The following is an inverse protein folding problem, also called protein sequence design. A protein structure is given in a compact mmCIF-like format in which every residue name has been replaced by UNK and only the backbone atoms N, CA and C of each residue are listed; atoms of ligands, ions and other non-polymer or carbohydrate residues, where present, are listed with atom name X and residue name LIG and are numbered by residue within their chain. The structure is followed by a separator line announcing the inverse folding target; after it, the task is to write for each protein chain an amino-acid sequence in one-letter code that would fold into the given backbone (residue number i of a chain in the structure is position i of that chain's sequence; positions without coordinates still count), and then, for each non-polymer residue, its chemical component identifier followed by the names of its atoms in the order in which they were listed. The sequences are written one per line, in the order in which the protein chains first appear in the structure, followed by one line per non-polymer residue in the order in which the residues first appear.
data_IF_673696826799
#
_entry.id   IF_673696826799
#
_cell.length_a   1.000
_cell.length_b   1.000
_cell.length_c   1.000
_cell.angle_alpha   90.00
_cell.angle_beta   90.00
_cell.angle_gamma   90.00
#
_symmetry.space_group_name_H-M   'P 1'
#
loop_
_entity.id
_entity.type
_entity.pdbx_description
1 polymer ?
#
# COMPACT_ATOMS: atom_id res chain seq x y z
N UNK A 1 49.08 -3.33 6.15
CA UNK A 1 48.01 -3.66 6.44
C UNK A 1 47.08 -2.95 7.48
N UNK A 2 47.03 -2.75 8.55
CA UNK A 2 45.80 -1.86 8.84
C UNK A 2 44.67 -0.79 8.25
N UNK A 3 45.96 -0.07 7.22
CA UNK A 3 45.22 0.85 6.37
C UNK A 3 44.07 0.29 5.69
N UNK A 4 44.17 -1.08 4.78
CA UNK A 4 43.30 -2.06 3.98
C UNK A 4 41.95 -2.64 5.20
N UNK A 5 42.45 -2.87 6.37
CA UNK A 5 41.11 -3.70 7.60
C UNK A 5 40.69 -2.10 7.01
N UNK A 6 40.90 -1.10 7.64
CA UNK A 6 40.35 -0.07 8.00
C UNK A 6 39.40 0.53 6.75
N UNK A 7 39.92 0.38 5.69
CA UNK A 7 39.04 0.90 4.52
C UNK A 7 38.38 -0.10 4.21
N UNK A 8 38.06 -1.31 4.48
CA UNK A 8 37.70 -1.96 4.74
C UNK A 8 35.97 -2.49 5.37
N UNK A 9 36.69 -1.38 6.58
CA UNK A 9 35.64 -1.59 7.97
C UNK A 9 35.61 -2.82 8.43
N UNK A 10 36.89 -3.65 8.76
CA UNK A 10 37.33 -5.02 9.83
C UNK A 10 38.04 -4.39 10.74
N UNK A 11 37.05 -4.14 11.90
CA UNK A 11 37.17 -3.65 13.47
C UNK A 11 38.28 -5.32 14.15
N UNK A 12 37.54 -6.27 13.97
CA UNK A 12 37.74 -7.78 14.14
C UNK A 12 38.34 -8.61 13.42
N UNK A 13 39.15 -9.54 13.75
CA UNK A 13 39.38 -11.10 12.91
C UNK A 13 38.79 -11.92 13.69
N UNK A 14 38.18 -12.91 12.99
CA UNK A 14 38.37 -13.08 11.40
C UNK A 14 36.92 -12.39 11.34
N UNK A 15 36.84 -11.86 10.16
CA UNK A 15 36.44 -11.36 9.01
C UNK A 15 36.45 -11.66 7.75
N UNK A 16 35.10 -11.62 6.92
CA UNK A 16 34.84 -12.18 5.78
C UNK A 16 34.02 -11.35 4.97
N UNK A 17 34.55 -11.32 3.39
CA UNK A 17 33.78 -10.48 2.56
C UNK A 17 33.84 -11.00 1.20
N UNK A 18 33.19 -10.69 0.16
CA UNK A 18 33.23 -10.84 -1.16
C UNK A 18 33.09 -9.40 -2.25
N UNK A 19 34.65 -9.64 -3.26
CA UNK A 19 34.62 -8.78 -4.29
C UNK A 19 33.95 -9.14 -5.43
N UNK A 20 32.72 -8.21 -5.47
CA UNK A 20 31.67 -9.01 -7.05
C UNK A 20 32.52 -8.13 -8.31
N UNK A 21 32.29 -8.89 -9.51
CA UNK A 21 32.19 -8.10 -10.51
C UNK A 21 31.78 -7.00 -10.75
N UNK A 22 32.51 -5.91 -10.76
CA UNK A 22 32.25 -4.21 -11.00
C UNK A 22 32.88 -3.76 -9.91
N UNK A 23 33.47 -4.60 -9.34
CA UNK A 23 34.25 -3.45 -8.23
C UNK A 23 33.61 -3.51 -6.61
N UNK A 24 32.42 -4.03 -6.52
CA UNK A 24 31.36 -4.04 -5.41
C UNK A 24 32.09 -4.91 -4.19
N UNK A 25 32.21 -4.41 -3.13
CA UNK A 25 32.89 -5.24 -1.93
C UNK A 25 30.98 -5.08 -0.91
N UNK A 26 31.35 -6.29 -0.36
CA UNK A 26 30.17 -6.72 0.68
C UNK A 26 31.06 -7.62 1.84
N UNK A 27 30.68 -6.90 2.88
CA UNK A 27 31.14 -8.00 4.01
C UNK A 27 30.37 -8.72 4.90
N UNK A 28 30.77 -9.83 5.32
CA UNK A 28 29.72 -10.80 5.59
C UNK A 28 29.56 -10.33 7.19
N UNK A 29 28.26 -10.26 7.65
CA UNK A 29 27.37 -9.90 9.14
C UNK A 29 28.21 -10.87 9.95
N UNK A 30 28.96 -10.37 11.37
CA UNK A 30 29.62 -11.07 12.02
C UNK A 30 29.14 -12.69 12.74
N UNK A 31 28.02 -12.69 12.52
CA UNK A 31 27.14 -13.91 12.81
C UNK A 31 26.91 -14.86 11.79
N UNK A 32 27.07 -14.98 10.69
CA UNK A 32 26.96 -15.20 9.23
C UNK A 32 27.66 -16.50 9.27
N UNK A 33 26.79 -17.45 8.57
CA UNK A 33 27.54 -18.87 7.84
C UNK A 33 28.28 -18.37 6.85
N UNK A 34 29.63 -18.64 6.43
CA UNK A 34 30.13 -18.05 5.47
C UNK A 34 29.32 -18.64 4.38
N UNK A 35 29.46 -19.61 4.42
CA UNK A 35 28.71 -20.55 2.94
C UNK A 35 27.74 -20.21 2.58
N UNK A 36 26.39 -19.67 3.09
CA UNK A 36 25.24 -19.22 3.11
C UNK A 36 25.87 -17.75 2.74
N UNK A 37 26.37 -16.99 3.26
CA UNK A 37 26.74 -15.41 3.17
C UNK A 37 27.32 -15.48 1.25
N UNK A 38 28.34 -16.21 0.95
CA UNK A 38 28.53 -16.26 -0.36
C UNK A 38 28.00 -17.01 -1.53
N UNK A 39 26.68 -17.68 -1.38
CA UNK A 39 26.04 -18.18 -2.23
C UNK A 39 24.92 -16.93 -2.89
N UNK A 40 24.68 -16.00 -2.21
CA UNK A 40 23.40 -15.43 -1.93
C UNK A 40 24.47 -14.10 -2.30
N UNK A 41 25.76 -13.17 -1.85
CA UNK A 41 26.55 -12.15 -1.72
C UNK A 41 27.11 -12.16 -3.54
N UNK A 42 27.30 -12.91 -4.31
CA UNK A 42 27.77 -13.40 -4.95
C UNK A 42 26.93 -12.80 -6.04
N UNK A 43 25.48 -13.17 -6.01
CA UNK A 43 24.59 -12.42 -7.15
C UNK A 43 24.10 -11.09 -6.88
N UNK A 44 24.20 -10.58 -5.66
CA UNK A 44 23.44 -9.35 -5.12
C UNK A 44 24.62 -8.48 -5.55
N UNK A 45 25.08 -8.03 -7.20
CA UNK A 45 25.66 -7.22 -7.77
C UNK A 45 26.11 -5.44 -7.59
N UNK A 46 24.52 -5.05 -7.06
CA UNK A 46 24.25 -3.84 -6.34
C UNK A 46 23.84 -3.51 -4.94
N UNK A 47 25.08 -4.37 -4.46
CA UNK A 47 25.04 -4.45 -2.79
C UNK A 47 26.36 -3.95 -2.08
N UNK A 48 26.03 -2.88 -1.78
CA UNK A 48 27.75 -2.62 -1.19
C UNK A 48 27.52 -2.13 0.43
N UNK A 49 28.99 -2.41 0.98
CA UNK A 49 29.06 -3.02 2.17
C UNK A 49 29.92 -1.04 2.25
N UNK A 50 28.74 0.03 3.10
CA UNK A 50 29.50 1.45 2.88
C UNK A 50 30.08 1.57 4.37
N UNK A 51 31.10 3.11 3.51
CA UNK A 51 31.96 3.71 4.52
C UNK A 51 31.52 4.75 5.13
N UNK A 52 31.49 4.92 6.03
CA UNK A 52 31.55 6.54 6.72
C UNK A 52 31.13 7.77 5.60
N UNK A 53 32.32 8.03 5.00
CA UNK A 53 32.34 8.82 3.58
C UNK A 53 31.28 8.44 2.41
N UNK A 54 30.80 7.20 2.92
CA UNK A 54 30.08 7.01 1.52
C UNK A 54 28.50 7.16 1.79
N UNK A 55 28.48 6.98 2.94
CA UNK A 55 26.70 6.97 3.77
C UNK A 55 26.62 8.73 3.74
N UNK A 56 27.84 9.87 4.57
CA UNK A 56 27.38 10.97 4.23
C UNK A 56 27.44 11.90 2.70
N UNK A 57 27.84 11.44 1.75
CA UNK A 57 27.73 11.81 -0.07
C UNK A 57 26.39 11.16 -0.51
N UNK A 58 25.87 10.08 0.24
CA UNK A 58 24.83 10.00 -0.15
C UNK A 58 23.45 10.63 0.63
N UNK A 59 23.66 10.75 2.19
CA UNK A 59 22.74 11.22 2.22
C UNK A 59 22.58 12.51 2.35
N UNK A 60 23.93 13.42 1.87
CA UNK A 60 23.67 14.64 1.54
C UNK A 60 22.74 15.24 0.30
N UNK A 61 22.71 13.79 -0.32
CA UNK A 61 21.89 14.29 -1.63
C UNK A 61 22.81 14.34 -2.95
N UNK A 62 24.39 14.12 -3.21
CA UNK A 62 25.44 13.94 -4.30
C UNK A 62 24.95 13.57 -4.72
N UNK A 63 24.41 11.77 -4.99
CA UNK A 63 24.15 10.99 -5.90
C UNK A 63 22.70 11.37 -6.46
N UNK A 64 22.90 10.99 -8.05
CA UNK A 64 21.39 11.33 -8.57
C UNK A 64 20.69 9.97 -8.66
N UNK A 65 21.42 8.80 -8.56
CA UNK A 65 20.66 7.42 -8.00
C UNK A 65 20.30 7.14 -6.98
N UNK A 66 18.85 6.39 -7.20
CA UNK A 66 18.27 6.09 -5.19
C UNK A 66 19.48 4.88 -5.17
N UNK A 67 19.31 5.50 -3.41
CA UNK A 67 19.87 4.70 -2.89
C UNK A 67 19.23 3.91 -1.69
N UNK A 68 19.15 2.36 -1.47
CA UNK A 68 18.42 1.79 -0.51
C UNK A 68 19.13 1.47 0.08
N UNK A 69 19.48 1.50 1.95
CA UNK A 69 20.65 1.85 2.62
C UNK A 69 19.78 0.99 3.83
N UNK A 70 20.51 0.01 4.40
CA UNK A 70 20.19 -0.64 5.89
C UNK A 70 21.43 0.30 6.60
N UNK A 71 20.91 0.83 7.60
CA UNK A 71 21.71 1.51 8.54
C UNK A 71 21.52 0.88 10.35
N UNK A 72 22.54 0.36 10.25
CA UNK A 72 22.66 -0.41 11.89
C UNK A 72 23.31 0.43 12.77
N UNK A 73 23.17 1.47 13.29
CA UNK A 73 23.98 1.51 14.55
C UNK A 73 24.60 0.54 15.51
N UNK A 74 25.77 1.27 16.16
CA UNK A 74 26.50 1.10 17.05
C UNK A 74 25.58 -0.20 18.14
N UNK A 75 25.93 -1.51 18.58
CA UNK A 75 25.31 -2.41 19.68
C UNK A 75 23.83 -3.06 19.85
N UNK A 76 23.40 -2.26 18.37
CA UNK A 76 21.99 -3.10 17.75
C UNK A 76 22.19 -4.70 17.49
N UNK A 77 21.05 -5.21 17.17
CA UNK A 77 20.56 -6.11 16.47
C UNK A 77 20.00 -6.18 15.57
N UNK A 78 21.06 -6.42 13.95
CA UNK A 78 20.69 -6.29 12.73
C UNK A 78 20.70 -7.14 11.88
N UNK A 79 21.37 -8.09 11.93
CA UNK A 79 21.91 -9.24 11.36
C UNK A 79 21.29 -9.81 10.24
N UNK A 80 19.74 -10.55 11.40
CA UNK A 80 18.94 -10.55 10.74
C UNK A 80 17.97 -10.29 9.75
N UNK A 81 18.24 -8.89 9.22
CA UNK A 81 18.06 -8.02 7.93
C UNK A 81 18.76 -8.22 6.81
N UNK A 82 19.82 -8.71 7.21
CA UNK A 82 20.97 -9.28 5.83
C UNK A 82 20.41 -9.65 4.90
N UNK A 83 19.83 -10.56 4.97
CA UNK A 83 19.30 -11.75 4.49
C UNK A 83 18.14 -11.52 3.18
N UNK A 84 17.53 -10.93 3.89
CA UNK A 84 16.42 -10.53 2.98
C UNK A 84 16.09 -8.77 2.50
N UNK A 85 17.03 -8.43 2.97
CA UNK A 85 18.03 -7.45 2.50
C UNK A 85 18.57 -7.05 1.39
N UNK A 86 19.27 -8.51 1.20
CA UNK A 86 20.61 -8.74 0.01
C UNK A 86 18.94 -9.38 -1.12
N UNK A 87 17.98 -9.93 -0.22
CA UNK A 87 17.03 -10.58 -1.56
C UNK A 87 16.54 -9.43 -2.23
N UNK A 88 16.26 -8.55 -1.34
CA UNK A 88 15.78 -7.28 -2.17
C UNK A 88 16.38 -6.56 -3.04
N UNK A 89 17.57 -6.50 -3.02
CA UNK A 89 18.61 -5.92 -3.43
C UNK A 89 18.75 -6.81 -4.87
N UNK A 90 18.66 -8.22 -4.78
CA UNK A 90 19.10 -8.98 -6.37
C UNK A 90 17.39 -8.41 -6.91
N UNK A 91 16.32 -8.51 -6.55
CA UNK A 91 15.00 -8.64 -6.90
C UNK A 91 15.07 -7.25 -7.86
N UNK A 92 16.01 -6.29 -7.78
CA UNK A 92 16.43 -5.26 -8.56
C UNK A 92 17.61 -4.67 -8.99
N UNK A 93 18.06 -5.61 -9.67
CA UNK A 93 19.23 -5.87 -10.70
C UNK A 93 19.15 -4.98 -11.75
N UNK A 94 17.97 -5.23 -12.34
CA UNK A 94 17.74 -4.90 -14.12
C UNK A 94 17.54 -3.63 -13.91
N UNK A 95 17.09 -2.72 -12.64
CA UNK A 95 17.31 -1.22 -12.33
C UNK A 95 18.70 -0.45 -11.95
N UNK A 96 19.46 -0.07 -13.23
CA UNK A 96 20.60 0.39 -12.81
C UNK A 96 20.93 1.90 -11.70
N UNK A 97 19.67 2.33 -11.85
CA UNK A 97 19.54 3.64 -10.90
C UNK A 97 19.23 3.58 -9.72
N UNK A 98 19.23 2.00 -9.47
CA UNK A 98 19.27 1.82 -7.68
C UNK A 98 20.02 1.22 -7.09
N UNK A 99 21.00 1.56 -6.31
CA UNK A 99 21.60 1.28 -5.66
C UNK A 99 21.52 0.21 -4.26
N UNK A 100 22.19 -0.32 -3.58
CA UNK A 100 21.73 -1.39 -2.19
C UNK A 100 23.23 -0.61 -1.33
N UNK A 101 22.94 -0.37 -0.01
CA UNK A 101 24.23 -0.38 0.70
C UNK A 101 23.60 -0.68 2.06
N UNK A 102 24.94 -1.13 2.87
CA UNK A 102 24.75 -1.76 4.05
C UNK A 102 25.78 -0.78 4.95
N UNK A 103 24.98 -0.05 5.86
CA UNK A 103 26.31 0.90 6.71
C UNK A 103 26.50 0.04 8.39
N UNK A 104 27.09 -1.07 8.93
CA UNK A 104 27.31 -0.71 10.24
C UNK A 104 28.20 0.04 10.94
N UNK A 105 27.47 0.84 11.87
CA UNK A 105 28.21 1.85 12.64
C UNK A 105 29.07 0.77 13.24
N UNK A 106 29.98 1.16 13.58
CA UNK A 106 31.25 0.82 15.06
C UNK A 106 31.33 1.99 16.14
N UNK A 107 31.95 1.74 17.34
CA UNK A 107 32.11 3.34 18.40
C UNK A 107 32.08 3.98 17.93
N UNK A 108 33.28 4.01 16.79
CA UNK A 108 34.10 5.86 16.44
C UNK A 108 32.66 6.17 15.63
N UNK A 109 32.03 5.40 14.73
CA UNK A 109 31.31 6.11 13.45
C UNK A 109 29.79 6.08 13.45
N UNK A 110 29.40 5.87 15.23
CA UNK A 110 28.13 5.96 15.54
C UNK A 110 27.06 7.01 15.35
N UNK A 111 27.75 8.05 15.30
CA UNK A 111 27.36 9.41 14.77
C UNK A 111 26.69 9.23 13.81
N UNK A 112 27.01 8.61 12.43
CA UNK A 112 26.82 9.04 11.27
C UNK A 112 25.49 8.15 11.13
N UNK A 113 25.09 7.01 12.00
CA UNK A 113 24.05 6.31 11.87
C UNK A 113 23.14 6.81 12.80
N UNK A 114 23.09 7.59 14.06
CA UNK A 114 22.71 7.82 15.19
C UNK A 114 21.46 9.24 14.41
N UNK A 115 22.96 9.96 13.62
CA UNK A 115 22.30 11.52 13.07
C UNK A 115 21.10 10.79 12.07
N UNK A 116 20.59 9.82 11.69
CA UNK A 116 19.42 8.97 10.67
C UNK A 116 18.14 8.36 11.81
N UNK A 117 18.85 7.44 12.73
CA UNK A 117 18.44 6.81 13.97
C UNK A 117 18.83 5.79 14.95
N UNK A 118 18.44 6.22 15.98
CA UNK A 118 19.12 4.99 16.75
C UNK A 118 18.78 3.73 17.14
N UNK A 119 17.75 2.93 16.39
CA UNK A 119 17.43 1.82 16.12
C UNK A 119 18.35 1.55 14.19
N UNK A 120 18.24 0.15 14.48
CA UNK A 120 18.44 -0.37 12.54
C UNK A 120 17.07 0.13 11.92
N UNK A 121 17.62 0.19 10.35
CA UNK A 121 16.80 1.19 9.63
C UNK A 121 16.83 1.03 7.91
N UNK A 122 15.58 0.89 7.56
CA UNK A 122 15.66 1.07 6.15
C UNK A 122 15.71 2.91 5.73
N UNK A 123 16.57 2.78 4.63
CA UNK A 123 16.35 3.65 4.54
C UNK A 123 16.37 4.38 2.77
N UNK A 124 15.59 5.15 2.10
CA UNK A 124 15.21 5.24 0.46
C UNK A 124 16.00 7.11 0.57
N UNK A 125 17.47 7.06 -0.08
CA UNK A 125 17.56 8.37 -0.46
C UNK A 125 17.74 8.78 -2.13
N UNK A 126 17.03 9.70 -2.56
CA UNK A 126 17.43 10.34 -3.29
C UNK A 126 17.11 11.29 -3.93
N UNK A 127 18.53 12.11 -3.82
CA UNK A 127 18.95 13.58 -4.08
C UNK A 127 18.72 14.02 -2.73
N UNK A 128 18.15 14.76 -2.07
CA UNK A 128 17.86 15.28 -1.25
C UNK A 128 16.57 14.73 -0.43
N UNK A 129 15.95 14.17 -1.16
CA UNK A 129 14.62 13.33 -0.40
C UNK A 129 14.85 12.01 0.11
N UNK A 130 14.29 11.55 0.93
CA UNK A 130 14.50 10.69 2.35
C UNK A 130 13.08 9.93 2.29
N UNK A 131 13.18 8.51 2.53
CA UNK A 131 11.78 8.26 2.98
C UNK A 131 12.59 7.05 3.94
N UNK A 132 11.86 6.68 5.19
CA UNK A 132 12.77 5.87 5.96
C UNK A 132 11.19 4.89 6.43
N UNK A 133 11.72 3.56 6.42
CA UNK A 133 10.81 2.33 6.65
C UNK A 133 11.37 2.36 8.43
N UNK A 134 10.41 2.61 9.34
CA UNK A 134 10.40 2.37 11.04
C UNK A 134 9.60 1.14 11.60
N UNK A 135 9.52 -0.19 10.68
CA UNK A 135 8.40 -0.91 11.06
C UNK A 135 9.62 -2.27 11.03
N UNK A 136 9.20 -3.37 12.02
CA UNK A 136 10.49 -4.37 12.16
C UNK A 136 10.03 -5.56 11.20
N UNK A 137 9.11 -5.72 10.63
CA UNK A 137 8.80 -6.44 9.48
C UNK A 137 9.93 -6.65 8.58
N UNK A 138 11.15 -7.12 8.18
CA UNK A 138 12.04 -7.15 7.14
C UNK A 138 11.79 -7.72 6.15
N UNK A 139 10.60 -8.69 5.94
CA UNK A 139 10.36 -9.76 5.33
C UNK A 139 9.43 -9.26 4.11
N UNK A 140 8.22 -9.21 3.86
CA UNK A 140 7.64 -8.84 2.79
C UNK A 140 7.23 -7.50 2.79
N UNK A 141 7.10 -6.91 4.15
CA UNK A 141 6.56 -5.26 4.09
C UNK A 141 7.62 -4.40 3.77
N UNK A 142 8.79 -4.68 4.28
CA UNK A 142 10.16 -3.90 3.97
C UNK A 142 10.48 -4.00 2.21
N UNK A 143 10.36 -5.16 1.78
CA UNK A 143 9.87 -5.45 0.36
C UNK A 143 9.03 -4.57 -0.64
N UNK A 144 8.12 -4.99 -0.09
CA UNK A 144 7.15 -3.82 -0.80
C UNK A 144 7.44 -2.33 -0.49
N UNK A 145 7.85 -2.02 0.91
CA UNK A 145 8.29 -0.63 0.54
C UNK A 145 9.53 -0.15 -0.29
N UNK A 146 10.38 -0.85 -0.55
CA UNK A 146 11.23 -0.79 -1.21
C UNK A 146 10.79 -0.45 -2.78
N UNK A 147 9.91 -1.41 -3.12
CA UNK A 147 9.36 -1.71 -4.46
C UNK A 147 8.21 -0.49 -5.05
N UNK A 148 7.59 -0.21 -3.78
CA UNK A 148 6.56 0.84 -3.78
C UNK A 148 7.59 2.52 -3.67
N UNK A 149 8.57 2.82 -3.13
CA UNK A 149 9.12 3.58 -2.83
C UNK A 149 9.96 4.09 -3.84
N UNK A 150 10.50 2.71 -4.55
CA UNK A 150 11.07 3.11 -6.32
C UNK A 150 10.45 3.37 -7.00
N UNK A 151 8.97 3.04 -7.47
CA UNK A 151 7.75 2.51 -8.80
C UNK A 151 7.19 3.43 -8.48
N UNK A 152 7.15 4.57 -7.20
CA UNK A 152 6.09 5.61 -7.49
C UNK A 152 6.22 6.65 -7.83
N UNK A 153 5.63 7.50 -8.64
CA UNK A 153 5.64 8.76 -8.39
C UNK A 153 5.75 9.61 -7.35
N UNK A 154 6.29 10.45 -6.76
CA UNK A 154 6.62 11.33 -5.36
C UNK A 154 5.16 11.70 -4.62
N UNK A 155 4.56 10.48 -3.84
CA UNK A 155 3.07 11.06 -3.37
C UNK A 155 3.60 12.42 -2.62
N UNK A 156 4.42 12.99 -2.33
CA UNK A 156 4.86 14.32 -1.83
C UNK A 156 4.28 15.17 -2.52
N UNK A 157 3.38 16.28 -1.89
CA UNK A 157 2.70 17.54 -2.17
C UNK A 157 3.71 18.73 -2.39
N UNK A 158 3.91 19.67 -2.41
CA UNK A 158 4.19 20.88 -2.57
C UNK A 158 3.10 21.72 -1.97
N UNK A 159 2.89 23.17 -1.30
CA UNK A 159 2.27 23.83 -1.04
C UNK A 159 1.23 24.33 -2.19
N UNK A 160 2.32 25.04 -3.21
CA UNK A 160 1.86 25.10 -4.73
C UNK A 160 0.52 23.64 -5.32
N UNK A 161 1.46 22.69 -5.13
CA UNK A 161 0.38 21.67 -5.74
C UNK A 161 -1.32 21.27 -4.80
N UNK A 162 -1.00 21.63 -3.48
CA UNK A 162 -2.21 21.46 -2.65
C UNK A 162 -2.79 22.21 -2.89
N UNK A 163 -2.38 23.85 -2.96
CA UNK A 163 -3.04 24.85 -3.58
C UNK A 163 -4.19 24.79 -4.51
N UNK A 164 -3.08 24.74 -5.94
CA UNK A 164 -4.09 23.94 -7.41
C UNK A 164 -4.91 22.70 -7.02
N UNK A 165 -4.72 22.04 -6.30
CA UNK A 165 -5.75 20.67 -5.49
C UNK A 165 -7.07 21.73 -5.11
N UNK A 166 -6.68 22.67 -4.61
CA UNK A 166 -7.73 22.81 -3.49
C UNK A 166 -8.99 23.88 -4.58
N UNK A 167 -8.41 24.34 -5.37
CA UNK A 167 -9.31 25.04 -6.18
C UNK A 167 -10.15 24.02 -6.99
N UNK A 168 -11.79 24.18 -7.62
CA UNK A 168 -12.63 23.58 -8.22
C UNK A 168 -12.15 23.17 -9.03
N UNK A 169 -12.15 24.86 -9.92
CA UNK A 169 -11.77 24.06 -11.49
C UNK A 169 -10.71 23.99 -11.81
N UNK A 170 -9.55 23.27 -11.23
CA UNK A 170 -8.36 22.53 -12.09
C UNK A 170 -8.62 21.26 -11.73
N UNK A 171 -9.39 20.88 -10.69
CA UNK A 171 -9.63 19.27 -10.58
C UNK A 171 -10.34 18.65 -11.47
N UNK A 172 -9.49 17.55 -12.39
CA UNK A 172 -9.95 16.60 -12.91
C UNK A 172 -10.10 15.45 -12.43
N UNK A 173 -9.04 15.47 -11.25
CA UNK A 173 -9.39 14.00 -10.90
C UNK A 173 -9.61 14.26 -9.33
N UNK A 174 -10.32 12.71 -8.41
CA UNK A 174 -10.70 13.09 -6.83
C UNK A 174 -9.55 12.57 -6.32
N UNK A 175 -8.85 13.34 -5.32
CA UNK A 175 -7.68 13.97 -4.57
C UNK A 175 -7.64 12.95 -3.27
N UNK A 176 -6.88 12.29 -2.44
CA UNK A 176 -6.85 11.43 -1.50
C UNK A 176 -5.78 11.54 -0.82
N UNK A 177 -5.97 12.95 0.44
CA UNK A 177 -4.31 13.86 0.70
C UNK A 177 -4.18 13.52 1.82
N UNK A 178 -3.06 12.91 2.89
CA UNK A 178 -2.80 13.40 3.93
C UNK A 178 -1.64 14.27 4.41
N UNK A 179 -2.55 14.64 5.51
CA UNK A 179 -1.48 16.01 6.16
C UNK A 179 -0.87 15.10 7.21
N UNK A 180 0.56 15.32 7.01
CA UNK A 180 1.41 15.18 8.25
C UNK A 180 1.74 16.72 9.34
N UNK A 181 1.36 16.68 10.40
CA UNK A 181 1.90 18.11 10.90
C UNK A 181 3.53 17.86 11.29
N UNK A 182 3.70 19.18 10.98
CA UNK A 182 4.99 19.59 11.85
C UNK A 182 5.55 19.77 13.13
N UNK A 183 6.53 18.97 14.12
CA UNK A 183 6.39 18.82 15.31
C UNK A 183 6.22 17.88 15.99
N UNK A 184 6.05 17.39 17.53
CA UNK A 184 6.18 16.05 18.39
C UNK A 184 4.74 15.72 18.56
N UNK A 185 3.55 16.00 18.36
CA UNK A 185 2.52 15.69 19.46
C UNK A 185 2.13 14.41 18.64
N UNK A 186 2.61 13.79 17.51
CA UNK A 186 2.02 12.67 17.19
C UNK A 186 2.79 11.47 17.09
N UNK A 187 4.20 11.47 17.17
CA UNK A 187 4.99 10.46 17.35
C UNK A 187 5.21 9.38 16.93
N UNK A 188 4.68 8.07 17.35
CA UNK A 188 5.25 6.57 16.17
C UNK A 188 4.56 7.27 15.08
N UNK A 189 2.95 7.30 15.48
CA UNK A 189 1.42 7.47 14.44
C UNK A 189 2.26 8.42 13.09
N UNK A 190 3.07 9.41 13.47
CA UNK A 190 3.36 9.84 12.17
C UNK A 190 4.23 9.24 11.40
N UNK A 191 5.57 8.64 12.09
CA UNK A 191 6.62 8.58 11.36
C UNK A 191 6.36 7.30 10.58
N UNK A 192 5.22 5.97 11.03
CA UNK A 192 4.82 5.28 10.23
C UNK A 192 3.51 5.46 9.23
N UNK A 193 3.17 6.51 8.74
CA UNK A 193 2.09 7.19 8.49
C UNK A 193 2.77 7.07 6.65
N UNK A 194 3.55 7.84 6.55
CA UNK A 194 4.30 7.68 5.22
C UNK A 194 4.07 6.14 4.37
N UNK A 195 4.16 5.35 5.27
CA UNK A 195 4.53 3.78 4.84
C UNK A 195 3.30 3.40 4.98
N UNK A 196 2.39 3.66 5.43
CA UNK A 196 0.42 3.44 5.68
C UNK A 196 0.00 3.81 4.41
N UNK A 197 0.61 5.27 4.20
CA UNK A 197 -0.01 5.94 3.08
C UNK A 197 0.20 5.43 1.54
N UNK A 198 1.83 4.79 1.54
CA UNK A 198 1.91 4.34 0.24
C UNK A 198 1.02 3.09 0.26
N UNK A 199 0.74 2.09 0.77
CA UNK A 199 0.10 0.61 0.93
C UNK A 199 -1.52 1.40 0.51
N UNK A 200 -2.03 2.54 0.93
CA UNK A 200 -3.26 3.02 0.38
C UNK A 200 -3.03 3.66 -0.74
N UNK A 201 -2.05 4.26 -1.12
CA UNK A 201 -1.34 4.69 -2.71
C UNK A 201 -1.98 3.21 -3.69
N UNK A 202 -1.13 2.40 -3.65
CA UNK A 202 -0.46 1.46 -4.08
C UNK A 202 -1.82 0.12 -4.34
N UNK A 203 -2.99 0.46 -3.36
CA UNK A 203 -4.28 -0.40 -3.65
C UNK A 203 -4.71 0.66 -3.97
N UNK A 204 -4.79 1.44 -4.18
CA UNK A 204 -5.90 2.58 -4.94
C UNK A 204 -5.52 2.97 -6.71
N UNK A 205 -4.44 2.48 -6.75
CA UNK A 205 -4.12 2.67 -7.98
C UNK A 205 -4.28 2.28 -9.25
N UNK A 206 -6.15 0.82 -9.39
CA UNK A 206 -6.02 0.42 -10.21
C UNK A 206 -7.65 1.91 -10.25
N UNK A 207 -7.90 2.58 -9.47
CA UNK A 207 -8.69 3.69 -9.55
C UNK A 207 -7.98 4.81 -10.66
N UNK A 208 -8.37 4.87 -11.87
CA UNK A 208 -7.39 6.10 -12.38
C UNK A 208 -7.72 7.49 -12.22
N UNK A 209 -9.26 7.49 -11.64
CA UNK A 209 -9.69 8.57 -11.43
C UNK A 209 -9.27 9.35 -9.87
N UNK A 210 -8.31 8.45 -9.00
CA UNK A 210 -8.22 8.85 -8.34
C UNK A 210 -6.55 9.02 -8.17
N UNK A 211 -6.06 10.80 -7.49
CA UNK A 211 -4.82 10.74 -7.39
C UNK A 211 -4.72 10.51 -5.96
N UNK A 212 -3.62 9.91 -5.37
CA UNK A 212 -3.19 10.10 -4.12
C UNK A 212 -2.17 10.72 -3.64
N UNK A 213 -1.85 11.88 -2.63
CA UNK A 213 -0.67 12.77 -2.21
C UNK A 213 -0.57 12.50 -0.85
N UNK A 214 0.28 13.35 -0.06
CA UNK A 214 0.45 13.72 1.23
C UNK A 214 1.62 15.35 1.36
N UNK A 215 0.77 16.02 2.08
CA UNK A 215 1.95 17.20 2.38
C UNK A 215 2.36 16.79 4.14
N UNK A 216 3.66 16.65 3.72
CA UNK A 216 4.33 16.60 5.01
C UNK A 216 5.44 17.91 5.66
N UNK A 217 4.59 18.34 6.90
CA UNK A 217 4.72 19.68 6.90
C UNK A 217 6.38 19.86 7.91
N UNK A 218 6.61 18.57 8.26
CA UNK A 218 8.02 18.09 8.92
C UNK A 218 8.98 18.40 7.71
N UNK A 219 8.87 18.48 6.28
CA UNK A 219 10.20 17.96 5.38
C UNK A 219 9.55 19.69 5.01
N UNK A 220 8.49 19.91 4.61
CA UNK A 220 8.13 21.45 3.81
C UNK A 220 7.36 22.29 5.14
N UNK A 221 8.05 23.04 5.82
CA UNK A 221 7.38 23.84 6.49
C UNK A 221 6.73 25.00 5.94
N UNK A 222 5.08 25.47 5.74
CA UNK A 222 4.40 26.42 5.14
C UNK A 222 3.62 26.79 6.28
N UNK A 223 3.14 28.14 5.65
CA UNK A 223 2.09 29.27 6.60
C UNK A 223 0.44 27.96 6.15
N UNK A 224 0.44 27.14 5.07
CA UNK A 224 -0.38 26.08 5.33
C UNK A 224 -0.67 25.04 6.68
N UNK A 225 0.92 24.54 7.13
CA UNK A 225 1.14 23.76 7.78
C UNK A 225 0.95 24.05 9.19
N UNK A 226 0.90 25.49 9.76
CA UNK A 226 0.46 26.09 10.63
C UNK A 226 -1.00 26.08 11.29
N UNK A 227 -1.80 25.26 10.53
CA UNK A 227 -3.36 24.85 10.59
C UNK A 227 -3.38 23.17 10.67
N UNK A 228 -2.18 22.90 10.32
CA UNK A 228 -2.14 21.18 10.69
C UNK A 228 -1.83 20.74 11.86
N UNK A 229 -2.81 20.44 12.67
CA UNK A 229 -2.64 20.32 14.12
C UNK A 229 -1.95 18.44 14.33
N UNK A 230 -3.25 18.15 13.72
CA UNK A 230 -2.85 16.44 13.55
C UNK A 230 -2.84 15.55 12.73
N UNK A 231 -2.35 14.49 12.77
CA UNK A 231 -2.61 13.94 10.89
C UNK A 231 -3.91 13.68 10.77
N UNK A 232 -4.24 14.00 9.45
CA UNK A 232 -5.59 14.23 9.09
C UNK A 232 -5.89 13.41 7.74
N UNK A 233 -6.54 13.12 6.94
CA UNK A 233 -6.55 12.54 5.87
C UNK A 233 -8.35 13.13 5.07
N UNK A 234 -7.69 13.85 3.83
CA UNK A 234 -8.92 14.32 3.35
C UNK A 234 -9.19 13.71 1.66
N UNK A 235 -10.12 13.89 0.93
CA UNK A 235 -10.68 13.39 -0.22
C UNK A 235 -11.38 14.77 -0.48
N UNK A 236 -10.80 15.09 -1.80
CA UNK A 236 -11.19 16.26 -2.39
C UNK A 236 -11.94 15.78 -3.66
N UNK A 237 -13.23 15.13 -3.98
CA UNK A 237 -13.78 14.98 -5.26
C UNK A 237 -13.76 16.05 -6.29
N UNK A 238 -14.06 15.55 -7.91
CA UNK A 238 -14.25 16.34 -8.67
C UNK A 238 -15.63 17.05 -8.55
N UNK A 239 -15.28 18.23 -8.75
CA UNK A 239 -16.28 19.48 -9.33
C UNK A 239 -17.19 19.94 -7.39
N UNK A 240 -16.56 19.43 -6.64
CA UNK A 240 -16.94 19.83 -5.12
C UNK A 240 -16.16 20.73 -4.57
N UNK A 241 -16.65 22.04 -4.05
CA UNK A 241 -15.71 22.87 -3.28
C UNK A 241 -16.25 21.99 -1.33
N UNK A 242 -16.48 21.56 -1.49
CA UNK A 242 -17.09 20.35 -0.19
C UNK A 242 -15.57 19.75 -0.16
N UNK A 243 -14.87 18.93 1.09
CA UNK A 243 -13.62 18.33 1.40
C UNK A 243 -14.70 17.31 2.39
N UNK A 244 -13.97 16.26 2.50
CA UNK A 244 -14.46 15.06 3.35
C UNK A 244 -12.95 14.68 3.99
N UNK A 245 -13.29 14.75 5.60
CA UNK A 245 -11.80 14.80 6.53
C UNK A 245 -12.06 13.60 7.52
N UNK A 246 -10.93 12.34 7.95
CA UNK A 246 -11.03 11.86 9.12
C UNK A 246 -9.64 11.93 9.98
N UNK A 247 -9.57 12.51 11.09
CA UNK A 247 -8.76 12.21 11.77
C UNK A 247 -8.00 11.26 11.87
N UNK A 248 -6.58 10.74 11.42
CA UNK A 248 -5.78 9.67 11.89
C UNK A 248 -5.01 9.62 13.16
N UNK A 249 -5.04 10.00 14.40
CA UNK A 249 -4.54 9.85 15.44
C UNK A 249 -5.05 8.39 16.12
N UNK A 250 -5.96 8.02 16.00
CA UNK A 250 -6.36 6.41 16.32
C UNK A 250 -6.55 5.10 15.24
N UNK A 251 -6.22 6.14 14.00
CA UNK A 251 -7.15 5.42 12.48
C UNK A 251 -6.14 5.34 11.68
N UNK A 252 -4.21 5.57 11.99
CA UNK A 252 -3.62 6.17 11.00
C UNK A 252 -2.92 4.56 10.04
N UNK A 253 -3.53 3.29 10.27
CA UNK A 253 -3.21 2.24 9.82
C UNK A 253 -4.19 1.84 7.94
N UNK A 254 -3.24 1.87 6.85
CA UNK A 254 -3.85 1.44 5.81
C UNK A 254 -5.21 1.05 5.56
N UNK A 255 -5.70 -0.01 6.36
CA UNK A 255 -6.67 -0.86 5.94
C UNK A 255 -8.08 0.20 6.73
N UNK A 256 -7.95 0.80 7.33
CA UNK A 256 -9.33 1.49 8.67
C UNK A 256 -9.19 2.97 7.20
N UNK A 257 -7.79 3.55 6.99
CA UNK A 257 -8.00 4.99 5.66
C UNK A 257 -8.74 4.01 4.56
N UNK A 258 -8.62 2.95 4.16
CA UNK A 258 -8.59 2.39 2.67
C UNK A 258 -10.15 2.11 2.75
N UNK A 259 -11.01 1.44 4.03
CA UNK A 259 -12.09 1.25 3.86
C UNK A 259 -12.73 2.73 3.96
N UNK A 260 -12.33 3.82 5.16
CA UNK A 260 -13.42 4.98 5.27
C UNK A 260 -13.16 5.95 3.72
N UNK A 261 -11.99 5.91 3.12
CA UNK A 261 -12.22 6.75 1.87
C UNK A 261 -12.59 5.94 0.29
N UNK A 262 -12.70 4.47 0.58
CA UNK A 262 -13.62 3.76 -0.64
C UNK A 262 -15.37 3.64 -0.25
N UNK A 263 -15.72 4.19 0.87
CA UNK A 263 -16.66 4.36 1.28
C UNK A 263 -17.40 5.66 0.82
N UNK A 264 -16.56 7.10 0.48
CA UNK A 264 -16.71 8.24 -0.39
C UNK A 264 -16.36 8.00 -1.29
N UNK A 265 -14.91 7.44 -1.92
CA UNK A 265 -14.34 7.85 -3.56
C UNK A 265 -15.86 6.75 -4.65
N UNK A 266 -15.97 5.06 -3.80
CA UNK A 266 -16.82 4.77 -5.03
C UNK A 266 -18.19 4.28 -4.66
N UNK A 267 -18.44 4.55 -2.99
CA UNK A 267 -20.01 4.45 -2.49
C UNK A 267 -20.99 3.31 -3.42
N UNK A 268 -20.17 2.10 -3.48
CA UNK A 268 -21.33 0.89 -4.49
C UNK A 268 -21.87 0.16 -3.18
N UNK A 269 -21.61 0.16 -2.59
CA UNK A 269 -22.16 -1.02 -1.48
C UNK A 269 -23.57 -0.30 -0.68
N UNK A 270 -24.54 -1.07 -0.69
CA UNK A 270 -26.22 -0.46 0.65
C UNK A 270 -25.49 -1.23 1.59
N UNK A 271 -26.00 -0.93 2.78
CA UNK A 271 -26.11 -1.05 3.84
C UNK A 271 -26.99 -2.01 3.93
N UNK A 272 -27.18 -3.57 3.92
CA UNK A 272 -28.50 -3.93 4.20
C UNK A 272 -28.69 -4.95 5.63
N UNK A 273 -30.20 -4.51 5.98
CA UNK A 273 -31.04 -4.55 7.03
C UNK A 273 -31.51 -6.10 6.78
N UNK A 274 -32.15 -6.54 7.68
CA UNK A 274 -32.97 -7.54 7.16
C UNK A 274 -33.86 -7.69 6.50
N UNK A 275 -34.69 -6.29 6.64
CA UNK A 275 -35.74 -6.13 5.67
C UNK A 275 -35.84 -5.44 3.95
N UNK A 276 -33.99 -4.97 4.14
CA UNK A 276 -33.72 -4.67 2.45
C UNK A 276 -33.11 -6.17 2.21
N UNK A 277 -32.59 -6.73 2.96
CA UNK A 277 -32.00 -8.28 2.51
C UNK A 277 -33.25 -9.29 1.93
N UNK A 278 -34.04 -9.21 2.80
CA UNK A 278 -35.10 -10.51 2.18
C UNK A 278 -35.74 -10.25 1.05
N UNK A 279 -36.04 -8.65 0.71
CA UNK A 279 -37.31 -7.86 0.08
C UNK A 279 -36.32 -8.00 -1.21
N UNK A 280 -34.70 -7.57 -1.48
CA UNK A 280 -34.27 -7.34 -2.49
C UNK A 280 -32.83 -7.90 -2.86
N UNK A 281 -32.37 -8.98 -2.14
CA UNK A 281 -31.73 -10.10 -2.46
C UNK A 281 -32.19 -11.26 -2.81
N UNK A 282 -33.20 -11.99 -1.47
CA UNK A 282 -33.48 -13.29 -1.59
C UNK A 282 -34.85 -13.45 -1.77
N UNK A 283 -35.37 -12.24 -2.04
CA UNK A 283 -36.87 -12.96 -2.51
C UNK A 283 -37.00 -13.00 -3.89
N UNK A 284 -37.86 -14.24 -3.83
CA UNK A 284 -37.81 -14.55 -5.68
C UNK A 284 -38.76 -14.49 -6.10
N UNK A 285 -38.92 -13.67 -7.28
CA UNK A 285 -40.38 -13.07 -8.04
C UNK A 285 -40.90 -14.63 -8.40
N UNK A 286 -42.02 -14.62 -8.69
CA UNK A 286 -43.03 -15.70 -8.99
C UNK A 286 -42.95 -15.74 -10.75
N UNK A 287 -43.39 -14.32 -11.48
CA UNK A 287 -42.88 -14.72 -12.81
C UNK A 287 -42.11 -13.36 -13.38
N UNK A 288 -40.36 -13.87 -13.44
CA UNK A 288 -39.80 -12.92 -13.60
C UNK A 288 -39.74 -12.94 -15.27
N UNK A 289 -40.43 -11.10 -15.44
CA UNK A 289 -40.06 -10.98 -16.87
C UNK A 289 -38.99 -9.57 -17.29
N UNK A 290 -38.08 -10.00 -16.66
CA UNK A 290 -36.69 -9.51 -16.92
C UNK A 290 -35.68 -9.64 -15.86
N UNK A 291 -34.24 -9.52 -16.87
CA UNK A 291 -33.21 -10.43 -16.02
C UNK A 291 -32.68 -9.23 -14.74
N UNK A 292 -33.26 -9.46 -13.17
CA UNK A 292 -32.46 -9.16 -12.42
C UNK A 292 -31.45 -8.91 -11.99
N UNK A 293 -30.59 -7.81 -11.36
CA UNK A 293 -29.17 -7.38 -11.72
C UNK A 293 -29.34 -8.87 -10.61
N UNK A 294 -27.80 -9.49 -10.57
CA UNK A 294 -27.33 -10.44 -9.30
C UNK A 294 -26.67 -9.30 -7.92
N UNK A 295 -26.68 -9.66 -6.45
CA UNK A 295 -26.35 -9.28 -5.63
C UNK A 295 -24.73 -9.92 -5.45
N UNK A 296 -23.78 -8.95 -5.08
CA UNK A 296 -22.62 -9.42 -4.39
C UNK A 296 -22.58 -8.93 -3.04
N UNK A 297 -22.77 -9.69 -1.94
CA UNK A 297 -23.09 -9.13 -0.28
C UNK A 297 -21.58 -9.34 0.08
N UNK A 298 -21.01 -8.55 1.17
CA UNK A 298 -20.23 -8.52 2.15
C UNK A 298 -20.31 -8.92 3.31
N UNK A 299 -20.59 -10.01 4.20
CA UNK A 299 -20.88 -10.09 5.63
C UNK A 299 -19.27 -9.70 6.38
N UNK A 300 -19.86 -8.60 7.06
CA UNK A 300 -18.26 -8.32 7.90
C UNK A 300 -18.75 -8.22 9.66
N UNK A 301 -17.80 -7.35 10.17
CA UNK A 301 -18.04 -7.74 11.68
C UNK A 301 -16.94 -6.08 11.99
N UNK A 302 -17.47 -5.19 12.37
CA UNK A 302 -16.47 -3.77 12.50
C UNK A 302 -15.46 -4.08 14.30
N UNK A 303 -15.49 -5.44 14.15
CA UNK A 303 -14.81 -6.24 15.27
C UNK A 303 -13.56 -6.54 14.50
N UNK A 304 -13.50 -6.64 13.31
CA UNK A 304 -12.45 -8.29 12.91
C UNK A 304 -11.69 -7.25 11.91
N UNK A 305 -10.64 -7.05 12.31
CA UNK A 305 -9.28 -6.33 11.64
C UNK A 305 -9.03 -6.87 10.12
N UNK A 306 -9.39 -8.26 9.70
CA UNK A 306 -8.73 -8.59 8.71
C UNK A 306 -10.47 -8.27 7.58
N UNK A 307 -11.16 -8.15 8.54
CA UNK A 307 -12.62 -7.08 7.37
C UNK A 307 -12.26 -5.97 6.82
N UNK A 308 -11.49 -5.31 7.76
CA UNK A 308 -10.95 -3.83 6.96
C UNK A 308 -9.48 -4.12 5.99
N UNK A 309 -8.74 -5.25 6.16
CA UNK A 309 -7.92 -5.23 5.26
C UNK A 309 -8.45 -5.88 4.11
N UNK A 310 -9.47 -6.55 3.88
CA UNK A 310 -9.87 -7.19 2.63
C UNK A 310 -11.26 -6.09 2.00
N UNK A 311 -11.94 -4.89 2.72
CA UNK A 311 -12.96 -4.15 2.38
C UNK A 311 -12.42 -3.80 0.48
N UNK A 312 -11.17 -3.15 0.24
CA UNK A 312 -10.62 -2.60 -0.62
C UNK A 312 -10.62 -3.71 -1.93
N UNK A 313 -10.25 -5.11 -1.91
CA UNK A 313 -10.79 -5.78 -2.64
C UNK A 313 -12.39 -5.95 -3.10
N UNK A 314 -12.95 -6.01 -1.89
CA UNK A 314 -14.51 -5.98 -2.54
C UNK A 314 -15.37 -4.96 -2.51
N UNK A 315 -14.26 -3.29 -2.40
CA UNK A 315 -15.11 -1.99 -3.21
C UNK A 315 -14.87 -1.99 -4.83
N UNK A 316 -13.22 -1.90 -4.65
CA UNK A 316 -12.80 -1.99 -6.10
C UNK A 316 -13.48 -2.54 -6.69
N UNK A 317 -13.37 -4.61 -6.65
CA UNK A 317 -14.11 -4.68 -7.67
C UNK A 317 -15.86 -4.46 -8.01
N UNK A 318 -16.45 -4.18 -6.93
CA UNK A 318 -17.69 -3.42 -6.69
C UNK A 318 -17.53 -1.92 -7.96
N UNK A 319 -16.50 -1.25 -7.87
CA UNK A 319 -16.76 -0.48 -8.67
C UNK A 319 -16.60 -0.47 -10.39
N UNK A 320 -15.73 -1.22 -10.69
CA UNK A 320 -15.55 -2.39 -11.96
C UNK A 320 -17.11 -2.81 -12.34
N UNK A 321 -17.48 -4.06 -11.59
CA UNK A 321 -18.97 -4.98 -11.53
C UNK A 321 -20.14 -3.88 -11.82
N UNK A 322 -19.89 -2.80 -11.57
CA UNK A 322 -20.82 -1.31 -11.38
C UNK A 322 -22.01 -1.52 -12.71
N UNK A 323 -23.04 -1.56 -12.71
CA UNK A 323 -24.22 -1.84 -13.67
C UNK A 323 -24.51 -3.35 -14.07
N UNK A 324 -23.06 -4.26 -13.44
CA UNK A 324 -23.79 -5.23 -14.14
C UNK A 324 -24.36 -6.03 -12.75
N UNK A 325 -23.81 -5.83 -11.50
CA UNK A 325 -24.19 -6.18 -10.25
C UNK A 325 -24.68 -5.47 -8.73
N UNK A 326 -25.43 -5.86 -8.37
CA UNK A 326 -25.76 -4.67 -6.99
C UNK A 326 -24.53 -5.29 -5.71
N UNK A 327 -24.07 -4.27 -5.38
CA UNK A 327 -23.12 -4.42 -4.04
C UNK A 327 -24.03 -3.93 -2.78
N UNK A 328 -23.85 -5.57 -1.48
CA UNK A 328 -23.88 -5.34 -0.68
C UNK A 328 -23.21 -5.42 0.85
N UNK A 329 -23.38 -5.04 1.75
CA UNK A 329 -22.87 -5.34 2.84
C UNK A 329 -23.82 -5.16 4.08
N UNK A 330 -23.59 -6.57 4.98
CA UNK A 330 -24.07 -7.37 5.94
C UNK A 330 -23.23 -6.64 7.04
N UNK A 331 -23.44 -5.96 8.26
CA UNK A 331 -23.24 -5.92 9.55
C UNK A 331 -23.25 -7.11 10.30
N UNK A 332 -22.84 -8.41 10.84
CA UNK A 332 -22.71 -9.52 11.32
C UNK A 332 -23.47 -9.30 12.93
N UNK A 333 -22.79 -7.92 13.39
CA UNK A 333 -22.67 -7.89 14.72
C UNK A 333 -24.48 -7.56 15.07
N UNK A 334 -24.71 -6.24 14.21
CA UNK A 334 -26.28 -5.68 14.12
C UNK A 334 -27.77 -6.76 13.77
N UNK A 335 -26.97 -7.34 12.74
CA UNK A 335 -27.84 -8.37 11.45
C UNK A 335 -27.59 -9.24 11.44
N UNK A 336 -27.54 -9.75 13.09
CA UNK A 336 -27.33 -10.99 13.49
C UNK A 336 -28.10 -12.70 13.02
N UNK A 337 -29.21 -12.42 13.22
CA UNK A 337 -30.20 -13.01 12.08
C UNK A 337 -29.49 -13.44 10.48
N UNK A 338 -28.95 -12.63 9.89
CA UNK A 338 -29.00 -12.70 8.67
C UNK A 338 -28.08 -13.47 8.40
N UNK A 339 -26.61 -13.29 9.34
CA UNK A 339 -25.53 -13.84 9.09
C UNK A 339 -25.93 -15.21 9.85
N UNK A 340 -26.61 -15.96 10.77
CA UNK A 340 -26.88 -17.00 11.07
C UNK A 340 -27.50 -17.75 10.09
N UNK A 341 -28.23 -17.26 9.26
CA UNK A 341 -29.50 -17.89 8.24
C UNK A 341 -28.38 -17.98 7.23
N UNK A 342 -27.52 -17.35 6.73
CA UNK A 342 -27.14 -17.17 5.45
C UNK A 342 -25.16 -18.29 6.25
N UNK A 343 -25.51 -18.78 7.34
CA UNK A 343 -24.03 -20.12 7.77
C UNK A 343 -22.89 -18.95 7.48
N UNK A 344 -22.52 -17.89 8.31
CA UNK A 344 -21.42 -17.37 7.93
C UNK A 344 -20.73 -17.80 9.02
N UNK A 345 -19.91 -18.56 8.38
CA UNK A 345 -18.98 -18.94 10.13
C UNK A 345 -17.40 -17.85 10.04
N UNK A 346 -17.25 -17.58 9.37
CA UNK A 346 -16.04 -16.45 9.65
C UNK A 346 -16.24 -15.12 9.00
N UNK A 347 -15.67 -14.33 9.37
CA UNK A 347 -15.46 -13.10 8.84
C UNK A 347 -14.16 -12.61 7.91
N UNK A 348 -13.73 -11.70 7.23
CA UNK A 348 -15.46 -11.66 6.22
C UNK A 348 -15.57 -12.83 5.38
N UNK A 349 -17.30 -13.01 4.93
CA UNK A 349 -17.38 -13.78 3.84
C UNK A 349 -18.28 -13.15 2.50
N UNK A 350 -17.75 -13.43 1.63
CA UNK A 350 -18.41 -12.69 0.26
C UNK A 350 -19.23 -13.72 -0.72
N UNK A 351 -20.32 -13.35 -0.83
CA UNK A 351 -21.29 -14.35 -1.39
C UNK A 351 -22.38 -13.69 -2.45
N UNK A 352 -22.19 -14.43 -3.77
CA UNK A 352 -22.99 -14.33 -5.13
C UNK A 352 -24.31 -14.42 -5.29
N UNK A 353 -25.40 -13.55 -5.07
CA UNK A 353 -26.89 -14.30 -4.89
C UNK A 353 -26.85 -13.75 -6.64
N UNK A 354 -27.62 -14.99 -7.10
CA UNK A 354 -28.10 -15.53 -8.53
C UNK A 354 -29.64 -15.50 -8.02
N UNK A 355 -30.22 -15.12 -8.42
CA UNK A 355 -31.98 -15.00 -8.78
C UNK A 355 -32.16 -15.96 -9.79
N UNK A 356 -33.14 -16.48 -9.89
CA UNK A 356 -34.07 -17.14 -10.77
C UNK A 356 -33.97 -15.94 -11.98
N UNK A 357 -34.04 -16.71 -13.11
CA UNK A 357 -34.49 -16.11 -14.76
C UNK A 357 -34.98 -17.35 -15.28
N UNK A 358 -34.66 -16.54 -16.98
CA UNK A 358 -35.07 -17.51 -17.78
C UNK A 358 -33.75 -18.52 -18.25
N UNK A 359 -32.93 -18.23 -17.62
CA UNK A 359 -31.59 -19.20 -18.08
C UNK A 359 -31.17 -19.61 -17.12
N UNK A 360 -31.70 -19.85 -15.81
CA UNK A 360 -31.42 -20.13 -14.42
C UNK A 360 -32.39 -20.56 -13.83
N UNK A 361 -33.09 -21.74 -13.63
CA UNK A 361 -34.22 -22.22 -12.88
C UNK A 361 -34.68 -21.81 -11.60
N UNK A 362 -33.21 -22.22 -10.54
CA UNK A 362 -33.64 -22.19 -9.69
C UNK A 362 -32.53 -20.48 -8.91
N UNK A 363 -32.93 -20.12 -7.75
CA UNK A 363 -31.89 -19.01 -7.06
C UNK A 363 -30.90 -20.08 -6.55
N UNK A 364 -29.36 -19.36 -6.82
CA UNK A 364 -28.50 -19.84 -6.35
C UNK A 364 -26.99 -18.92 -5.70
N UNK A 365 -26.86 -19.53 -4.35
CA UNK A 365 -25.48 -18.94 -3.67
C UNK A 365 -24.46 -19.25 -3.86
N UNK A 366 -23.62 -18.43 -4.02
CA UNK A 366 -22.36 -19.01 -4.49
C UNK A 366 -20.66 -18.12 -3.46
N UNK A 367 -20.46 -19.14 -2.82
CA UNK A 367 -19.39 -17.96 -1.66
C UNK A 367 -17.98 -17.83 -2.81
N UNK A 368 -17.75 -16.29 -2.73
CA UNK A 368 -16.71 -15.95 -3.99
C UNK A 368 -15.16 -15.89 -3.41
N UNK A 369 -13.98 -16.39 -2.92
CA UNK A 369 -12.86 -16.02 -2.50
C UNK A 369 -12.37 -14.58 -2.55
N UNK A 370 -12.07 -13.56 -1.30
CA UNK A 370 -11.86 -12.68 -1.47
C UNK A 370 -10.53 -12.29 -0.50
N UNK A 371 -9.59 -12.49 -1.83
CA UNK A 371 -8.29 -12.34 -1.65
C UNK A 371 -8.01 -11.47 -2.34
N UNK A 372 -8.02 -10.60 -3.80
CA UNK A 372 -7.48 -9.63 -4.31
C UNK A 372 -8.79 -9.09 -5.21
N UNK A 373 -8.94 -7.91 -5.75
CA UNK A 373 -9.92 -7.29 -6.70
C UNK A 373 -9.78 -8.12 -7.80
N UNK A 374 -9.25 -8.60 -8.41
CA UNK A 374 -8.65 -9.32 -9.36
C UNK A 374 -9.83 -10.81 -9.51
N UNK A 375 -8.82 -11.19 -8.74
CA UNK A 375 -9.89 -12.46 -8.19
C UNK A 375 -10.97 -12.82 -8.22
N UNK A 376 -11.80 -11.89 -7.50
CA UNK A 376 -13.11 -11.27 -7.28
C UNK A 376 -13.44 -11.34 -8.39
N UNK A 377 -13.22 -10.22 -9.49
CA UNK A 377 -13.56 -10.47 -11.37
C UNK A 377 -13.90 -11.22 -11.55
N UNK A 378 -12.49 -12.14 -11.48
CA UNK A 378 -12.47 -13.46 -12.39
C UNK A 378 -13.42 -14.54 -12.26
N UNK A 379 -13.29 -14.37 -10.69
CA UNK A 379 -14.88 -15.73 -10.34
C UNK A 379 -15.72 -15.10 -10.35
N UNK A 380 -16.35 -13.91 -10.16
CA UNK A 380 -18.00 -13.68 -10.79
C UNK A 380 -18.08 -13.27 -12.21
N UNK A 381 -17.02 -12.87 -12.96
CA UNK A 381 -17.49 -12.77 -14.24
C UNK A 381 -17.69 -13.89 -14.71
N UNK A 382 -17.40 -15.15 -14.10
CA UNK A 382 -17.57 -16.82 -14.80
C UNK A 382 -18.18 -17.19 -14.55
N UNK A 383 -19.27 -16.81 -13.37
CA UNK A 383 -20.92 -17.18 -13.19
C UNK A 383 -21.32 -16.12 -13.83
N UNK A 384 -21.41 -15.05 -14.30
CA UNK A 384 -22.23 -13.74 -14.21
C UNK A 384 -22.45 -14.18 -16.31
N UNK A 385 -21.35 -14.44 -16.50
CA UNK A 385 -20.98 -15.44 -17.90
C UNK A 385 -22.76 -16.27 -18.15
N UNK A 386 -22.57 -16.84 -17.32
CA UNK A 386 -23.67 -18.08 -17.20
C UNK A 386 -24.81 -17.67 -17.29
N UNK A 387 -25.08 -17.16 -16.01
CA UNK A 387 -26.63 -16.55 -15.70
C UNK A 387 -26.80 -15.55 -17.02
N UNK A 388 -25.80 -14.71 -17.28
CA UNK A 388 -26.59 -13.26 -18.24
C UNK A 388 -25.31 -12.48 -18.98
N UNK A 389 -25.00 -12.73 -19.99
CA UNK A 389 -23.63 -12.38 -20.35
C UNK A 389 -23.57 -11.16 -20.92
N UNK A 390 -24.82 -10.37 -20.92
CA UNK A 390 -25.70 -9.27 -21.81
C UNK A 390 -25.22 -8.43 -20.59
N UNK A 391 -25.39 -8.82 -19.30
CA UNK A 391 -24.49 -7.85 -18.07
C UNK A 391 -22.93 -7.79 -18.07
N UNK A 392 -22.14 -8.30 -18.86
CA UNK A 392 -20.84 -7.96 -18.73
C UNK A 392 -20.47 -7.26 -20.10
N UNK A 393 -21.38 -6.75 -20.99
CA UNK A 393 -21.19 -5.67 -21.46
C UNK A 393 -21.23 -3.90 -20.61
N UNK A 394 -21.83 -3.77 -19.64
CA UNK A 394 -21.50 -3.11 -18.50
C UNK A 394 -19.77 -2.84 -17.73
N UNK A 395 -19.71 -4.33 -17.71
CA UNK A 395 -18.25 -4.39 -17.19
C UNK A 395 -16.73 -3.98 -18.02
N UNK A 396 -17.46 -4.09 -19.46
CA UNK A 396 -16.49 -3.97 -20.38
C UNK A 396 -16.16 -2.26 -20.78
N UNK A 397 -17.73 -1.68 -20.05
CA UNK A 397 -17.38 -0.54 -20.99
C UNK A 397 -16.43 0.39 -19.87
N UNK A 398 -16.81 -0.42 -18.12
CA UNK A 398 -16.04 0.96 -17.42
C UNK A 398 -14.59 0.28 -17.54
N UNK A 399 -14.26 -1.32 -17.76
CA UNK A 399 -13.00 -1.47 -17.88
C UNK A 399 -12.11 -0.81 -18.89
N UNK A 400 -12.40 0.16 -20.14
CA UNK A 400 -12.45 1.01 -21.10
C UNK A 400 -12.71 2.51 -20.64
N UNK A 401 -13.24 2.80 -20.10
CA UNK A 401 -13.46 3.99 -19.20
C UNK A 401 -12.41 3.89 -17.92
N UNK A 402 -11.99 3.44 -17.68
CA UNK A 402 -11.08 2.69 -16.66
C UNK A 402 -9.21 3.34 -17.17
N UNK A 403 -9.10 2.71 -18.67
CA UNK A 403 -8.21 2.29 -19.60
C UNK A 403 -7.91 3.84 -20.62
N UNK A 404 -9.02 4.06 -20.69
CA UNK A 404 -8.91 5.51 -21.57
C UNK A 404 -8.72 7.06 -20.65
N UNK A 405 -8.30 6.72 -19.88
CA UNK A 405 -7.91 8.11 -18.93
C UNK A 405 -6.56 7.61 -18.89
N UNK A 406 -5.75 8.22 -20.21
CA UNK A 406 -4.65 9.10 -20.62
C UNK A 406 -4.51 8.51 -21.98
N UNK A 407 -4.82 9.35 -22.90
CA UNK A 407 -3.85 10.08 -23.98
C UNK A 407 -4.17 11.41 -24.55
N UNK A 408 -4.48 12.20 -24.35
CA UNK A 408 -4.59 13.92 -24.75
C UNK A 408 -4.33 14.79 -23.31
N UNK A 409 -3.12 15.41 -23.68
CA UNK A 409 -2.93 16.77 -22.84
C UNK A 409 -2.29 16.47 -21.59
N UNK A 410 -0.79 16.80 -21.86
CA UNK A 410 0.19 16.77 -20.36
C UNK A 410 0.78 15.68 -19.24
#
# INVERSE_FOLDING_TARGET
MPELCASLHVESAPAWGVMKKGGVYQRAPPSADVRDFLQTATAALNLHTLSPSDLQRILNGEDTSVWVLLLAPYGTQWEHIVEPFTQASIDHLENENINFGIMSCSAKAAQYCTQVSHQPVIVIQQGVRRKTYHKQDYGTLMTDFIDMAVKSQDIELSEKQLLEIMHVSSRKYTWLIAFVPSGKPCGYTCDNLPYEWMVVAKKLRPLKFVRVGMLDCATNPTDFCANVRWPTARIYPVGSSEHISINLQELAQAPYILEWALEYIVDSAQKLNWQVFSKKVIAEELNPTGTKKPWLVYFHSPRCFSCYEKYPAFAIAGYFLNNAIQMGRVNCISERGICQQEQIMSYPTLKLYLSRNQRQRFSTVINIPLRDYETVLKEVKQHIRRYDESLLAGIEQNVRKSIHINHDEF
#
